data_IF_560217597447
#
_entry.id   IF_560217597447
#
_cell.length_a   1.000
_cell.length_b   1.000
_cell.length_c   1.000
_cell.angle_alpha   90.00
_cell.angle_beta   90.00
_cell.angle_gamma   90.00
#
_symmetry.space_group_name_H-M   'P 1'
#
loop_
_entity.id
_entity.type
_entity.pdbx_description
1 polymer ?
#
# COMPACT_ATOMS: atom_id res chain seq x y z
N UNK A 1 85.05 20.17 -6.60
CA UNK A 1 83.54 19.96 -7.80
C UNK A 1 82.41 19.73 -6.87
N UNK A 2 81.69 20.83 -6.86
CA UNK A 2 80.36 20.21 -6.09
C UNK A 2 78.99 19.80 -7.45
N UNK A 3 79.01 18.41 -6.92
CA UNK A 3 77.37 18.13 -7.54
C UNK A 3 76.24 18.79 -7.20
N UNK A 4 75.83 19.22 -7.71
CA UNK A 4 74.21 20.09 -7.76
C UNK A 4 73.31 18.26 -8.00
N UNK A 5 72.69 18.56 -7.08
CA UNK A 5 71.28 17.38 -7.12
C UNK A 5 70.15 18.22 -7.00
N UNK A 6 69.40 18.12 -8.33
CA UNK A 6 68.65 18.29 -9.02
C UNK A 6 67.18 17.26 -8.15
N UNK A 7 66.12 18.13 -7.65
CA UNK A 7 65.21 17.55 -6.88
C UNK A 7 64.03 17.57 -7.67
N UNK A 8 63.37 17.05 -8.85
CA UNK A 8 62.26 17.08 -9.57
C UNK A 8 61.03 16.86 -8.61
N UNK A 9 59.96 17.66 -8.54
CA UNK A 9 59.18 17.85 -7.61
C UNK A 9 57.95 17.40 -8.82
N UNK A 10 57.70 16.38 -8.28
CA UNK A 10 56.71 15.60 -9.24
C UNK A 10 54.97 16.24 -8.54
N UNK A 11 54.37 17.00 -9.42
CA UNK A 11 53.12 17.32 -8.99
C UNK A 11 52.24 16.50 -9.08
N UNK A 12 51.29 15.98 -8.14
CA UNK A 12 50.42 15.17 -8.24
C UNK A 12 49.27 15.41 -8.67
N UNK A 13 48.77 15.87 -9.57
CA UNK A 13 47.30 16.70 -9.35
C UNK A 13 46.38 14.95 -9.46
N UNK A 14 45.73 15.74 -7.94
CA UNK A 14 44.47 14.78 -7.52
C UNK A 14 43.27 15.08 -8.31
N UNK A 15 42.89 14.31 -9.14
CA UNK A 15 41.52 14.28 -9.66
C UNK A 15 40.66 14.12 -8.42
N UNK A 16 40.14 15.48 -8.27
CA UNK A 16 38.88 15.46 -7.39
C UNK A 16 38.22 14.66 -8.18
N UNK A 17 37.57 13.49 -8.37
CA UNK A 17 36.42 13.37 -9.17
C UNK A 17 35.12 13.27 -7.67
N UNK A 18 34.21 14.42 -8.34
CA UNK A 18 33.26 14.77 -7.60
C UNK A 18 32.49 14.19 -7.39
N UNK A 19 32.17 12.43 -6.79
CA UNK A 19 31.07 12.11 -6.68
C UNK A 19 29.85 12.71 -6.35
N UNK A 20 29.18 13.37 -7.57
CA UNK A 20 27.60 13.58 -7.50
C UNK A 20 26.93 12.87 -6.58
N UNK A 21 26.54 12.68 -5.36
CA UNK A 21 25.82 11.46 -4.66
C UNK A 21 24.58 12.34 -5.31
N UNK A 22 24.14 11.49 -6.16
CA UNK A 22 22.47 12.25 -6.53
C UNK A 22 21.97 11.76 -5.26
N UNK A 23 21.43 12.51 -5.01
CA UNK A 23 20.57 12.72 -3.68
C UNK A 23 19.68 11.93 -4.16
N UNK A 24 19.16 10.65 -3.71
CA UNK A 24 18.28 9.74 -4.10
C UNK A 24 17.12 10.29 -3.78
N UNK A 25 16.28 11.00 -4.23
CA UNK A 25 14.73 11.51 -3.85
C UNK A 25 13.90 10.51 -3.58
N UNK A 26 13.24 10.87 -2.28
CA UNK A 26 11.84 9.68 -1.80
C UNK A 26 11.10 9.94 -3.01
N UNK A 27 10.27 8.90 -3.24
CA UNK A 27 9.39 8.47 -3.97
C UNK A 27 8.34 9.82 -3.94
N UNK A 28 8.11 10.24 -4.87
CA UNK A 28 6.98 11.65 -5.20
C UNK A 28 5.27 11.45 -5.78
N UNK A 29 4.67 12.10 -5.57
CA UNK A 29 3.25 11.58 -6.05
C UNK A 29 3.17 11.04 -7.98
N UNK A 30 4.26 11.80 -8.90
CA UNK A 30 3.91 12.01 -9.69
C UNK A 30 5.26 10.39 -10.30
N UNK A 31 5.84 9.75 -9.61
CA UNK A 31 6.20 9.05 -9.90
C UNK A 31 5.35 8.17 -9.71
N UNK A 32 4.30 8.20 -8.42
CA UNK A 32 3.60 7.40 -8.11
C UNK A 32 2.63 6.79 -9.33
N UNK A 33 2.18 8.24 -9.69
CA UNK A 33 0.69 7.92 -10.53
C UNK A 33 1.55 7.39 -11.77
N UNK A 34 3.11 7.74 -12.17
CA UNK A 34 3.46 6.68 -13.71
C UNK A 34 3.32 5.31 -13.64
N UNK A 35 3.91 4.89 -11.98
CA UNK A 35 3.63 3.15 -11.87
C UNK A 35 2.04 3.19 -11.49
N UNK A 36 1.16 3.67 -11.27
CA UNK A 36 -0.15 3.20 -11.50
C UNK A 36 -0.55 3.22 -12.74
N UNK A 37 -0.25 4.18 -13.83
CA UNK A 37 -0.51 4.41 -15.20
C UNK A 37 0.34 3.43 -16.04
N UNK A 38 1.72 2.60 -15.56
CA UNK A 38 2.12 1.47 -16.24
C UNK A 38 1.62 0.48 -15.61
N UNK A 39 0.56 0.21 -14.73
CA UNK A 39 -0.03 -0.89 -13.95
C UNK A 39 -1.57 -1.20 -14.94
N UNK A 40 -1.99 -0.03 -15.57
CA UNK A 40 -3.19 -0.04 -15.88
C UNK A 40 -3.93 0.50 -15.24
N UNK A 41 -3.83 0.71 -13.73
CA UNK A 41 -5.03 0.41 -13.14
C UNK A 41 -5.44 2.19 -13.15
N UNK A 42 -6.78 2.25 -13.20
CA UNK A 42 -8.11 2.98 -12.72
C UNK A 42 -7.82 3.63 -11.32
N UNK A 43 -7.31 5.08 -11.22
CA UNK A 43 -7.70 5.42 -10.06
C UNK A 43 -8.10 7.39 -10.24
N UNK A 44 -8.33 7.36 -9.07
CA UNK A 44 -9.29 8.66 -8.55
C UNK A 44 -8.64 9.04 -7.08
N UNK A 45 -8.24 10.43 -7.48
CA UNK A 45 -8.02 11.27 -6.43
C UNK A 45 -8.26 10.95 -5.05
N UNK A 46 -7.56 10.81 -3.81
CA UNK A 46 -8.94 10.91 -2.38
C UNK A 46 -9.13 12.16 -2.31
N UNK A 47 -10.65 12.59 -2.02
CA UNK A 47 -11.17 13.93 -1.45
C UNK A 47 -10.70 14.84 -0.55
N UNK A 48 -10.20 13.76 0.71
CA UNK A 48 -9.28 15.02 1.91
C UNK A 48 -8.06 14.85 1.92
N UNK A 49 -7.28 13.99 0.99
CA UNK A 49 -5.82 13.71 0.79
C UNK A 49 -5.20 14.18 -0.43
N UNK A 50 -4.54 15.35 -1.06
CA UNK A 50 -3.90 15.30 -2.32
C UNK A 50 -2.67 14.61 -2.45
N UNK A 51 -2.25 14.21 -1.54
CA UNK A 51 -0.93 12.84 -1.81
C UNK A 51 -1.66 11.58 -1.77
N UNK A 52 -2.99 11.64 -1.66
CA UNK A 52 -3.30 9.74 -1.98
C UNK A 52 -4.07 9.86 -3.07
N UNK A 53 -4.08 8.45 -3.49
CA UNK A 53 -4.72 8.17 -4.74
C UNK A 53 -6.02 6.57 -3.81
N UNK A 54 -7.52 6.84 -4.35
CA UNK A 54 -7.75 5.73 -4.31
C UNK A 54 -8.22 4.71 -5.76
N UNK A 55 -7.49 3.60 -5.80
CA UNK A 55 -7.65 2.33 -6.65
C UNK A 55 -9.49 1.83 -6.65
N UNK A 56 -10.37 1.46 -7.33
CA UNK A 56 -11.26 1.03 -6.82
C UNK A 56 -11.25 -0.51 -7.84
N UNK A 57 -11.14 -1.90 -7.16
CA UNK A 57 -10.98 -2.67 -8.23
C UNK A 57 -12.56 -3.72 -7.67
N UNK A 58 -13.41 -4.03 -8.94
CA UNK A 58 -14.16 -5.19 -8.61
C UNK A 58 -14.28 -6.25 -9.15
N UNK A 59 -13.25 -6.74 -9.82
CA UNK A 59 -12.54 -8.10 -10.53
C UNK A 59 -11.90 -8.80 -9.33
N UNK A 60 -12.74 -9.79 -8.49
CA UNK A 60 -11.60 -10.02 -7.45
C UNK A 60 -12.52 -11.47 -7.30
N UNK A 61 -11.98 -12.46 -6.50
CA UNK A 61 -12.20 -13.69 -6.28
C UNK A 61 -13.90 -13.46 -5.69
N UNK A 62 -13.08 -13.22 -4.47
CA UNK A 62 -13.94 -13.23 -2.97
C UNK A 62 -14.83 -11.89 -2.28
N UNK A 63 -13.64 -11.09 -2.80
CA UNK A 63 -14.76 -9.25 -2.29
C UNK A 63 -15.29 -8.68 -3.34
N UNK A 64 -16.58 -8.52 -3.61
CA UNK A 64 -17.45 -7.75 -4.09
C UNK A 64 -16.45 -6.76 -4.94
N UNK A 65 -16.13 -5.74 -4.16
CA UNK A 65 -14.69 -4.63 -4.48
C UNK A 65 -13.32 -4.37 -3.16
N UNK A 66 -12.58 -4.32 -4.07
CA UNK A 66 -11.31 -3.95 -3.02
C UNK A 66 -10.84 -2.01 -3.73
N UNK A 67 -10.67 -1.50 -2.60
CA UNK A 67 -10.22 -0.26 -2.10
C UNK A 67 -9.22 0.02 -2.09
N UNK A 68 -8.26 0.13 -3.07
CA UNK A 68 -6.80 0.20 -3.00
C UNK A 68 -6.59 1.83 -2.54
N UNK A 69 -5.77 2.08 -1.40
CA UNK A 69 -5.13 3.77 -1.48
C UNK A 69 -3.75 3.69 -1.38
N UNK A 70 -3.39 4.43 -2.02
CA UNK A 70 -1.49 4.68 -2.49
C UNK A 70 -1.16 5.89 -1.81
N UNK A 71 -0.91 6.13 -0.51
CA UNK A 71 -0.44 7.54 0.11
C UNK A 71 0.70 7.75 0.24
N UNK A 72 1.27 8.76 -0.27
CA UNK A 72 3.06 9.27 0.24
C UNK A 72 2.47 10.17 1.36
N UNK A 73 3.17 9.93 2.98
CA UNK A 73 2.78 10.76 3.90
C UNK A 73 4.23 11.63 4.21
N UNK A 74 4.39 13.11 4.78
CA UNK A 74 4.91 13.86 5.21
C UNK A 74 6.25 13.10 5.57
N UNK A 75 6.48 12.06 6.13
CA UNK A 75 7.71 11.44 6.36
C UNK A 75 8.36 10.72 4.81
N UNK A 76 7.80 10.95 3.68
CA UNK A 76 8.26 10.45 2.79
C UNK A 76 8.09 8.90 2.58
N UNK A 77 7.41 8.21 3.61
CA UNK A 77 7.12 6.86 3.75
C UNK A 77 5.82 6.60 2.35
N UNK A 78 5.92 5.33 1.58
CA UNK A 78 5.09 5.29 0.82
C UNK A 78 3.86 3.80 1.69
N UNK A 79 2.61 4.02 1.71
CA UNK A 79 1.63 3.49 2.75
C UNK A 79 0.61 3.30 1.49
N UNK A 80 0.39 1.92 1.28
CA UNK A 80 -0.50 1.06 0.82
C UNK A 80 -1.24 0.48 1.51
N UNK A 81 -2.97 0.46 1.64
CA UNK A 81 -3.70 0.18 2.48
C UNK A 81 -5.43 -0.19 0.89
N UNK A 82 -5.87 -1.41 1.76
CA UNK A 82 -6.66 -1.90 1.27
C UNK A 82 -7.75 -2.40 2.06
N UNK A 83 -8.92 -1.90 1.53
CA UNK A 83 -10.05 -2.07 2.60
C UNK A 83 -11.04 -2.95 1.59
N UNK A 84 -10.94 -4.49 2.04
CA UNK A 84 -12.02 -5.76 1.07
C UNK A 84 -13.51 -4.74 1.19
N UNK A 85 -14.72 -5.11 0.72
CA UNK A 85 -15.81 -4.74 0.32
C UNK A 85 -16.76 -6.08 0.26
N UNK A 86 -17.98 -6.18 0.79
CA UNK A 86 -18.92 -7.21 0.43
C UNK A 86 -20.41 -6.75 0.87
N UNK A 87 -21.18 -6.71 0.06
CA UNK A 87 -22.60 -6.34 -0.03
C UNK A 87 -22.66 -4.63 0.10
N UNK A 88 -21.89 -4.48 -0.60
CA UNK A 88 -21.56 -3.10 -0.74
C UNK A 88 -20.81 -2.22 0.47
N UNK A 89 -20.35 -2.93 1.43
CA UNK A 89 -20.07 -2.44 2.87
C UNK A 89 -18.50 -2.99 2.94
N UNK A 90 -17.77 -2.59 4.22
CA UNK A 90 -16.70 -2.38 4.37
C UNK A 90 -16.86 -3.46 5.79
N UNK A 91 -15.75 -4.15 6.07
CA UNK A 91 -15.82 -5.09 7.51
C UNK A 91 -15.44 -4.45 8.57
N UNK A 92 -15.91 -3.86 9.22
CA UNK A 92 -15.93 -3.43 10.82
C UNK A 92 -16.05 -3.93 11.71
N UNK A 93 -15.38 -3.55 12.88
CA UNK A 93 -15.35 -3.98 14.49
C UNK A 93 -17.11 -3.90 15.25
N UNK A 94 -17.54 -2.81 14.72
CA UNK A 94 -19.03 -2.54 15.20
C UNK A 94 -20.18 -3.48 14.52
N UNK A 95 -19.98 -4.36 13.74
CA UNK A 95 -20.73 -5.23 13.11
C UNK A 95 -19.93 -6.87 13.01
N UNK A 96 -18.87 -7.05 13.82
CA UNK A 96 -18.52 -8.15 14.57
C UNK A 96 -19.44 -9.08 15.34
N UNK A 97 -19.65 -10.32 15.45
CA UNK A 97 -19.75 -11.21 16.16
C UNK A 97 -18.86 -11.33 16.98
N UNK A 98 -17.71 -11.89 16.68
CA UNK A 98 -16.64 -12.46 17.65
C UNK A 98 -15.57 -12.00 17.15
N UNK A 99 -14.87 -10.63 18.09
CA UNK A 99 -14.18 -9.83 17.82
C UNK A 99 -12.48 -10.76 18.28
N UNK A 100 -12.82 -10.86 18.96
CA UNK A 100 -11.59 -11.90 20.11
C UNK A 100 -10.45 -13.19 18.92
N UNK A 101 -11.72 -14.14 18.37
CA UNK A 101 -11.64 -15.10 17.42
C UNK A 101 -11.29 -14.26 16.01
N UNK A 102 -11.32 -13.25 15.89
CA UNK A 102 -10.90 -12.44 14.46
C UNK A 102 -10.05 -11.86 14.56
N UNK A 103 -9.75 -11.23 16.17
CA UNK A 103 -8.18 -10.92 16.02
C UNK A 103 -7.19 -11.17 15.47
N UNK A 104 -7.86 -13.01 16.72
CA UNK A 104 -6.32 -14.00 16.50
C UNK A 104 -5.85 -14.84 15.40
N UNK A 105 -7.11 -14.57 14.47
CA UNK A 105 -6.93 -15.17 13.07
C UNK A 105 -6.49 -13.92 12.27
N UNK A 106 -6.64 -12.88 12.48
CA UNK A 106 -5.64 -11.56 12.07
C UNK A 106 -3.97 -11.83 12.68
N UNK A 107 -4.23 -11.81 13.50
CA UNK A 107 -2.45 -12.04 13.77
C UNK A 107 -2.06 -13.31 13.36
N UNK A 108 -2.52 -14.12 13.67
CA UNK A 108 -1.85 -15.32 12.58
C UNK A 108 -1.78 -15.11 11.51
N UNK A 109 -2.55 -14.03 10.52
CA UNK A 109 -2.35 -14.07 9.17
C UNK A 109 -1.15 -13.23 9.08
N UNK A 110 -0.88 -12.00 9.83
CA UNK A 110 -0.08 -10.94 10.21
C UNK A 110 1.41 -12.11 10.38
N UNK A 111 1.24 -12.96 10.87
CA UNK A 111 2.48 -13.69 10.87
C UNK A 111 2.96 -14.58 10.07
N UNK A 112 2.56 -14.65 8.76
CA UNK A 112 2.54 -15.30 7.90
C UNK A 112 2.64 -14.92 6.38
N UNK A 113 1.62 -13.45 6.30
CA UNK A 113 1.55 -12.71 5.33
C UNK A 113 2.53 -11.47 4.86
N UNK A 114 3.29 -10.83 3.94
CA UNK A 114 3.65 -9.77 3.47
C UNK A 114 2.77 -8.50 3.75
N UNK A 115 1.77 -8.27 4.48
CA UNK A 115 0.98 -7.07 4.75
C UNK A 115 0.42 -7.53 5.82
N UNK A 116 -0.10 -6.17 6.99
CA UNK A 116 -0.30 -6.09 8.27
C UNK A 116 -2.34 -5.88 8.41
N UNK A 117 -2.75 -7.00 8.53
CA UNK A 117 -4.16 -6.72 9.22
C UNK A 117 -4.24 -5.58 10.03
N UNK A 118 -5.19 -4.68 9.93
CA UNK A 118 -4.92 -3.51 11.15
C UNK A 118 -6.81 -3.14 11.03
N UNK A 119 -7.26 -2.56 11.76
CA UNK A 119 -8.30 -2.12 12.28
C UNK A 119 -7.87 0.06 12.35
N UNK A 120 -8.63 1.00 11.43
CA UNK A 120 -8.66 2.17 11.24
C UNK A 120 -9.27 2.88 12.43
N UNK A 121 -9.01 4.04 12.56
CA UNK A 121 -9.71 4.78 13.69
C UNK A 121 -11.33 4.74 13.59
N UNK A 122 -11.82 4.32 12.49
CA UNK A 122 -13.13 4.28 12.48
C UNK A 122 -14.14 2.87 12.85
N UNK A 123 -13.03 2.22 13.05
CA UNK A 123 -13.24 0.89 13.13
C UNK A 123 -13.07 -0.26 11.76
N UNK A 124 -12.91 0.35 10.61
CA UNK A 124 -12.94 -0.30 9.55
C UNK A 124 -11.62 -1.56 9.32
N UNK A 125 -11.97 -2.92 8.98
CA UNK A 125 -11.24 -3.42 8.93
C UNK A 125 -10.19 -3.04 7.80
N UNK A 126 -8.83 -3.43 7.34
CA UNK A 126 -7.69 -3.15 6.08
C UNK A 126 -6.65 -4.39 6.26
N UNK A 127 -6.21 -4.63 5.62
CA UNK A 127 -4.60 -4.87 5.33
C UNK A 127 -4.02 -3.74 4.74
N UNK A 128 -2.31 -3.78 5.24
CA UNK A 128 -1.27 -2.42 5.17
C UNK A 128 -0.22 -3.31 4.38
N UNK A 129 0.22 -2.32 3.90
CA UNK A 129 2.11 -2.61 3.53
C UNK A 129 2.45 -1.31 3.29
N UNK A 130 4.02 -1.14 4.30
CA UNK A 130 4.33 0.53 4.59
C UNK A 130 6.25 -0.07 3.85
N UNK A 131 5.96 1.01 2.77
CA UNK A 131 7.67 1.39 2.46
C UNK A 131 8.35 2.40 2.70
N UNK A 132 9.29 2.51 3.74
CA UNK A 132 10.40 2.85 4.39
C UNK A 132 11.09 4.10 2.59
N UNK A 133 10.93 4.60 2.28
CA UNK A 133 11.49 5.77 1.22
C UNK A 133 12.68 6.42 1.28
N UNK A 134 13.48 6.19 2.25
CA UNK A 134 14.89 6.85 2.61
C UNK A 134 15.85 6.44 0.93
N UNK A 135 15.71 5.53 0.32
CA UNK A 135 16.15 4.92 -0.99
C UNK A 135 14.78 5.44 -1.90
N UNK A 136 13.98 5.39 -2.27
CA UNK A 136 12.81 5.14 -3.19
C UNK A 136 12.32 4.05 -3.74
N UNK A 137 11.72 3.81 -3.78
CA UNK A 137 10.68 2.62 -4.54
C UNK A 137 10.56 2.34 -5.47
N UNK A 138 11.41 0.78 -6.24
CA UNK A 138 11.66 0.48 -7.61
C UNK A 138 10.04 0.40 -8.18
N UNK A 139 9.76 0.74 -9.33
CA UNK A 139 8.21 0.22 -9.58
C UNK A 139 8.08 -1.58 -10.02
N UNK A 140 9.23 -2.44 -9.97
CA UNK A 140 8.76 -3.67 -9.38
C UNK A 140 8.22 -4.43 -7.87
N UNK A 141 9.36 -3.67 -7.01
CA UNK A 141 8.97 -3.29 -5.71
C UNK A 141 7.62 -2.96 -5.25
N UNK A 142 6.99 -2.25 -5.75
CA UNK A 142 5.68 -1.40 -6.00
C UNK A 142 4.91 -2.05 -6.35
N UNK A 143 4.86 -2.70 -7.55
CA UNK A 143 3.98 -3.76 -8.38
C UNK A 143 3.96 -4.86 -7.68
N UNK A 144 4.76 -5.68 -7.21
CA UNK A 144 4.72 -6.85 -6.01
C UNK A 144 3.94 -6.76 -4.71
N UNK A 145 4.41 -5.28 -4.22
CA UNK A 145 3.32 -5.50 -2.98
C UNK A 145 1.90 -4.56 -3.47
N UNK A 146 1.58 -4.29 -4.54
CA UNK A 146 0.52 -3.88 -4.78
C UNK A 146 -0.42 -5.16 -5.34
N UNK A 147 0.20 -6.10 -6.14
CA UNK A 147 -0.54 -7.36 -5.92
C UNK A 147 -0.50 -8.14 -4.82
N UNK A 148 0.35 -8.27 -4.35
CA UNK A 148 0.11 -8.88 -2.97
C UNK A 148 -1.05 -8.50 -2.09
N UNK A 149 -0.63 -7.16 -1.69
CA UNK A 149 -1.43 -6.70 -0.54
C UNK A 149 -3.21 -6.79 -1.70
N UNK A 150 -3.19 -6.96 -2.52
CA UNK A 150 -4.70 -7.45 -2.84
C UNK A 150 -5.32 -8.39 -3.02
N UNK A 151 -4.37 -9.28 -3.36
CA UNK A 151 -4.50 -10.89 -2.92
C UNK A 151 -4.60 -10.87 -1.53
N UNK A 152 -4.30 -10.31 -0.60
CA UNK A 152 -4.20 -11.21 0.12
C UNK A 152 -5.32 -10.91 1.26
N UNK A 153 -5.79 -8.90 0.61
CA UNK A 153 -7.20 -8.73 1.22
C UNK A 153 -8.51 -9.42 0.56
N UNK A 154 -7.99 -10.17 -0.66
CA UNK A 154 -9.19 -10.66 -1.45
C UNK A 154 -9.40 -11.74 -0.64
N UNK A 155 -8.37 -13.22 -0.47
CA UNK A 155 -8.24 -14.19 0.26
C UNK A 155 -8.61 -14.45 1.57
N UNK A 156 -8.26 -12.83 2.44
CA UNK A 156 -8.99 -12.91 3.55
C UNK A 156 -10.08 -12.44 3.63
N UNK A 157 -10.88 -12.05 2.53
CA UNK A 157 -12.23 -11.52 2.46
C UNK A 157 -13.57 -12.91 3.42
N UNK A 158 -13.70 -13.90 2.85
CA UNK A 158 -14.23 -15.42 3.48
C UNK A 158 -13.75 -14.97 4.71
N UNK A 159 -12.97 -15.26 5.55
CA UNK A 159 -12.38 -15.29 6.74
C UNK A 159 -12.95 -14.14 7.63
N UNK A 160 -13.20 -12.94 6.83
CA UNK A 160 -13.79 -11.67 7.71
C UNK A 160 -15.22 -11.89 7.29
N UNK A 161 -15.91 -12.11 6.44
CA UNK A 161 -17.07 -12.40 6.70
C UNK A 161 -17.72 -13.58 7.45
N UNK A 162 -17.05 -14.53 8.01
CA UNK A 162 -17.46 -15.92 8.56
C UNK A 162 -17.53 -15.41 9.82
N UNK A 163 -17.34 -14.03 10.71
CA UNK A 163 -17.16 -12.92 11.94
C UNK A 163 -18.64 -12.03 11.88
N UNK A 164 -18.99 -11.14 10.55
CA UNK A 164 -19.63 -10.43 10.33
C UNK A 164 -21.16 -10.92 10.35
N UNK A 165 -21.78 -10.23 11.62
CA UNK A 165 -23.62 -9.96 11.72
C UNK A 165 -23.94 -10.65 9.88
N UNK A 166 -24.93 -11.63 9.96
CA UNK A 166 -25.62 -11.64 9.22
C UNK A 166 -26.57 -11.25 8.96
N UNK A 167 -26.86 -10.32 7.94
CA UNK A 167 -28.19 -9.48 8.08
C UNK A 167 -29.19 -10.40 7.14
N UNK A 168 -30.77 -10.46 7.80
CA UNK A 168 -31.34 -10.94 7.09
C UNK A 168 -31.66 -10.08 5.73
N UNK A 169 -32.05 -10.95 4.60
CA UNK A 169 -32.00 -10.43 3.39
C UNK A 169 -33.65 -9.96 3.75
N UNK A 170 -34.12 -8.19 3.90
CA UNK A 170 -35.46 -7.94 4.19
C UNK A 170 -35.97 -8.52 2.11
N UNK A 171 -37.29 -9.34 2.26
CA UNK A 171 -37.63 -9.69 0.88
C UNK A 171 -37.84 -8.18 0.43
N UNK A 172 -38.11 -8.33 -0.94
CA UNK A 172 -38.04 -7.57 -2.03
C UNK A 172 -39.15 -7.19 -1.43
N UNK A 173 -39.91 -5.36 -1.34
CA UNK A 173 -41.25 -5.18 -1.40
C UNK A 173 -41.92 -5.83 -1.91
N UNK A 174 -42.96 -6.59 -1.70
CA UNK A 174 -44.14 -7.21 -2.77
C UNK A 174 -44.80 -6.01 -3.42
N UNK A 175 -44.77 -6.24 -4.70
CA UNK A 175 -45.58 -4.82 -5.32
C UNK A 175 -46.68 -4.99 -5.24
N UNK A 176 -47.42 -4.02 -4.99
CA UNK A 176 -48.79 -3.39 -4.77
C UNK A 176 -49.73 -4.15 -6.03
N UNK A 177 -50.70 -5.04 -5.68
CA UNK A 177 -51.42 -5.32 -6.42
C UNK A 177 -52.52 -4.10 -6.71
N UNK A 178 -52.81 -2.95 -7.56
CA UNK A 178 -53.50 -2.69 -8.30
C UNK A 178 -54.56 -3.23 -9.04
#
# INVERSE_FOLDING_TARGET
MKRRIAISVLAAAVLAGGASGAQQQGITTATLRGYLDKMGLRYVPHPKNPDAWVVPRSENKNAERLDLYVEVRKDQSLVLTVYPRLNGRYFTLARTTDREKMFQRLLEANHRAFATFFVDPQGDIGARFTFTTETGVSYDAFRVAVTELLRIADDYTPVLDEYMVKEERKPPPVPDKK
#
